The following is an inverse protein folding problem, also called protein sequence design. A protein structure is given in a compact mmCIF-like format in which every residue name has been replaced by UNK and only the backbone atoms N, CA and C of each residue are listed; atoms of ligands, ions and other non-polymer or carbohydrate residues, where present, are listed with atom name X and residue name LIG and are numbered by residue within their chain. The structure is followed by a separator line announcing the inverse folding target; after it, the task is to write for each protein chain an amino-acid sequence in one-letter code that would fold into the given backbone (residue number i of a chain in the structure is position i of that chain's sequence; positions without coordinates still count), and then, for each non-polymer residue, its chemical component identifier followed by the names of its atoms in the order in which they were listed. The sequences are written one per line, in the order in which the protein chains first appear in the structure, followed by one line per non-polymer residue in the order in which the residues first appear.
data_IF_422061347116
#
_entry.id   IF_422061347116
#
_cell.length_a   1.000
_cell.length_b   1.000
_cell.length_c   1.000
_cell.angle_alpha   90.00
_cell.angle_beta   90.00
_cell.angle_gamma   90.00
#
_symmetry.space_group_name_H-M   'P 1'
#
loop_
_entity.id
_entity.type
_entity.pdbx_description
1 polymer ?
#
# COMPACT_ATOMS: atom_id res chain seq x y z
N UNK A 1 18.48 0.60 -13.70
CA UNK A 1 17.66 -0.97 -13.02
C UNK A 1 16.09 0.09 -12.75
N UNK A 2 15.17 -0.31 -12.82
CA UNK A 2 13.90 -0.05 -13.04
C UNK A 2 13.41 -0.18 -11.19
N UNK A 3 13.06 0.97 -10.42
CA UNK A 3 12.76 1.06 -9.51
C UNK A 3 11.58 0.08 -8.89
N UNK A 4 10.79 -0.59 -9.68
CA UNK A 4 9.64 -1.09 -9.74
C UNK A 4 10.06 -2.73 -9.40
N UNK A 5 11.16 -3.07 -10.36
CA UNK A 5 11.74 -4.09 -10.76
C UNK A 5 12.27 -4.66 -9.17
N UNK A 6 12.84 -3.78 -8.45
CA UNK A 6 13.24 -4.34 -6.70
C UNK A 6 12.07 -4.55 -5.85
N UNK A 7 10.56 -4.15 -6.28
CA UNK A 7 9.93 -4.51 -5.48
C UNK A 7 9.07 -5.69 -5.80
N UNK A 8 9.31 -5.82 -7.64
CA UNK A 8 9.09 -7.26 -8.09
C UNK A 8 9.39 -8.14 -7.36
N UNK A 9 10.93 -8.03 -7.09
CA UNK A 9 11.36 -9.34 -6.62
C UNK A 9 11.22 -9.64 -5.27
N UNK A 10 10.84 -8.20 -4.46
CA UNK A 10 10.46 -8.66 -3.13
C UNK A 10 8.54 -8.93 -3.12
N UNK A 11 8.17 -9.43 -3.48
CA UNK A 11 7.21 -10.20 -3.68
C UNK A 11 6.29 -9.14 -3.96
N UNK A 12 5.93 -7.90 -4.40
CA UNK A 12 5.05 -7.03 -4.62
C UNK A 12 4.56 -6.87 -6.08
N UNK A 13 3.00 -7.09 -5.91
CA UNK A 13 1.81 -7.16 -7.18
C UNK A 13 2.18 -5.70 -7.11
N UNK A 14 1.72 -5.27 -8.84
CA UNK A 14 1.57 -3.95 -9.23
C UNK A 14 0.31 -3.98 -10.11
N UNK A 15 -1.08 -3.05 -9.75
CA UNK A 15 -2.02 -2.91 -10.59
C UNK A 15 -2.41 -2.00 -11.05
N UNK A 16 -2.93 -1.43 -12.03
CA UNK A 16 -3.46 0.06 -12.85
C UNK A 16 -4.45 1.04 -11.84
N UNK A 17 -4.34 1.87 -11.91
CA UNK A 17 -5.93 2.61 -11.01
C UNK A 17 -6.75 3.01 -12.41
N UNK A 18 -7.69 2.94 -11.98
CA UNK A 18 -8.67 3.57 -12.87
C UNK A 18 -8.84 5.07 -12.79
N UNK A 19 -9.00 5.66 -11.31
CA UNK A 19 -8.29 6.73 -10.71
C UNK A 19 -8.35 7.90 -11.17
N UNK A 20 -6.71 7.31 -10.95
CA UNK A 20 -5.62 8.05 -11.25
C UNK A 20 -4.17 6.95 -11.82
N UNK A 21 -4.54 7.19 -12.89
CA UNK A 21 -4.28 6.49 -14.66
C UNK A 21 -2.24 6.64 -14.73
N UNK A 22 -2.38 7.49 -13.76
CA UNK A 22 -0.32 8.08 -14.20
C UNK A 22 0.18 7.41 -12.16
N UNK A 23 -0.60 6.47 -11.74
CA UNK A 23 -0.04 5.77 -10.83
C UNK A 23 -0.07 4.53 -11.20
N UNK A 24 0.96 3.75 -9.69
CA UNK A 24 0.77 2.13 -10.17
C UNK A 24 0.28 1.91 -8.64
N UNK A 25 -0.66 1.12 -8.01
CA UNK A 25 -0.99 0.41 -6.69
C UNK A 25 0.08 -0.79 -6.44
N UNK A 26 1.06 -0.82 -5.27
CA UNK A 26 1.68 -1.77 -4.92
C UNK A 26 0.62 -2.73 -4.05
N UNK A 27 0.91 -4.12 -4.68
CA UNK A 27 0.31 -4.96 -3.23
C UNK A 27 1.07 -6.02 -2.57
N UNK A 28 1.11 -6.33 -1.39
CA UNK A 28 1.43 -7.13 -1.06
C UNK A 28 0.85 -7.70 0.25
N UNK A 29 0.77 -8.59 0.29
CA UNK A 29 0.15 -9.18 2.38
C UNK A 29 -1.35 -8.46 2.34
N UNK A 30 -2.14 -8.65 0.88
CA UNK A 30 -3.56 -8.08 1.42
C UNK A 30 -3.62 -6.56 1.51
N UNK A 31 -2.33 -6.02 1.26
CA UNK A 31 -2.39 -4.50 1.61
C UNK A 31 -2.11 -3.49 0.61
N UNK A 32 -1.97 -2.54 -0.02
CA UNK A 32 -1.63 -1.54 -0.92
C UNK A 32 -1.09 -0.23 -0.96
N UNK A 33 -0.45 0.45 -1.61
CA UNK A 33 -0.09 1.55 -1.80
C UNK A 33 -0.21 1.92 -2.82
N UNK A 34 -0.56 3.40 -3.26
CA UNK A 34 -0.63 4.22 -4.14
C UNK A 34 0.77 4.81 -4.80
N UNK A 35 1.61 4.29 -5.79
CA UNK A 35 3.00 4.80 -6.11
C UNK A 35 2.74 5.64 -7.28
N UNK A 36 3.36 6.89 -7.01
CA UNK A 36 3.50 7.73 -8.32
C UNK A 36 5.06 7.97 -9.12
N UNK A 37 5.07 8.14 -10.08
CA UNK A 37 6.70 8.28 -10.80
C UNK A 37 6.85 9.79 -11.05
N UNK A 38 8.23 10.33 -10.52
CA UNK A 38 8.52 11.92 -10.22
C UNK A 38 9.59 12.05 -11.46
N UNK A 39 9.75 13.01 -11.98
CA UNK A 39 9.96 13.92 -13.07
C UNK A 39 11.73 13.35 -13.51
N UNK A 40 12.32 12.54 -12.45
CA UNK A 40 13.53 12.24 -12.59
C UNK A 40 14.03 10.90 -12.19
N UNK A 41 12.38 10.08 -12.84
CA UNK A 41 12.37 8.31 -12.80
C UNK A 41 12.36 7.66 -11.93
N UNK A 42 12.28 7.96 -10.97
CA UNK A 42 12.35 7.90 -9.13
C UNK A 42 10.28 7.59 -8.70
N UNK A 43 10.44 6.72 -7.87
CA UNK A 43 9.00 6.52 -7.78
C UNK A 43 8.85 6.66 -6.26
N UNK A 44 7.81 7.21 -5.93
CA UNK A 44 7.16 7.40 -4.52
C UNK A 44 6.02 7.16 -4.04
N UNK A 45 5.71 7.25 -3.17
CA UNK A 45 4.52 6.67 -2.40
C UNK A 45 3.60 8.26 -2.25
N UNK A 46 2.13 8.19 -3.13
CA UNK A 46 2.13 9.07 -3.29
C UNK A 46 0.71 9.58 -1.94
N UNK A 47 -0.35 8.49 -1.37
CA UNK A 47 -0.75 8.52 -0.46
C UNK A 47 -0.53 7.23 0.89
N UNK A 48 -0.92 7.63 1.96
CA UNK A 48 -1.55 6.01 3.09
C UNK A 48 -1.67 5.14 2.24
N UNK A 49 -0.98 4.43 3.02
CA UNK A 49 -1.23 2.90 2.44
C UNK A 49 -2.15 2.00 3.29
N UNK A 50 -3.09 0.88 2.77
CA UNK A 50 -3.73 0.23 3.53
C UNK A 50 -4.35 -0.61 3.24
N UNK A 51 -5.57 -1.44 3.60
CA UNK A 51 -5.64 -2.94 3.19
C UNK A 51 -6.64 -2.55 2.07
N UNK A 52 -6.33 -3.69 1.16
CA UNK A 52 -7.04 -3.59 0.07
C UNK A 52 -8.00 -4.36 -0.06
N UNK A 53 -9.41 -3.76 -1.00
CA UNK A 53 -10.72 -3.82 -0.22
C UNK A 53 -11.19 -5.27 -1.89
N UNK A 54 -11.79 -6.12 -1.80
CA UNK A 54 -12.50 -6.32 -2.93
C UNK A 54 -12.97 -5.57 -4.05
N UNK A 55 -13.53 -4.42 -3.73
CA UNK A 55 -13.60 -3.29 -4.87
C UNK A 55 -12.41 -3.06 -5.52
N UNK A 56 -11.21 -3.17 -4.74
CA UNK A 56 -9.62 -2.53 -5.51
C UNK A 56 -9.71 -1.43 -4.66
N UNK A 57 -10.25 -1.01 -3.56
CA UNK A 57 -10.05 0.53 -2.52
C UNK A 57 -9.65 0.05 -1.53
N UNK A 58 -8.70 1.19 -1.33
CA UNK A 58 -7.71 1.28 0.08
C UNK A 58 -8.39 1.63 1.25
N UNK A 59 -8.18 1.06 2.47
CA UNK A 59 -9.09 1.11 3.76
C UNK A 59 -7.63 1.43 4.30
N UNK A 60 -7.95 2.74 4.83
CA UNK A 60 -7.03 3.12 5.58
C UNK A 60 -7.51 2.87 7.12
N UNK A 61 -6.03 2.69 8.03
CA UNK A 61 -5.99 2.33 9.37
C UNK A 61 -6.40 3.41 10.22
N UNK A 62 -7.55 3.29 11.30
CA UNK A 62 -7.97 4.79 12.43
C UNK A 62 -7.96 4.33 13.57
N UNK A 63 -7.09 4.69 14.30
CA UNK A 63 -7.63 3.94 15.79
C UNK A 63 -8.83 5.06 16.22
N UNK A 64 -9.19 4.33 16.98
CA UNK A 64 -10.89 4.71 17.84
C UNK A 64 -10.68 3.97 19.16
N UNK A 65 -10.36 4.90 20.26
CA UNK A 65 -11.15 4.51 21.81
C UNK A 65 -10.36 2.58 22.14
N UNK A 66 -9.05 2.58 21.65
CA UNK A 66 -8.52 1.75 21.77
C UNK A 66 -8.62 0.76 20.78
N UNK A 67 -9.26 0.74 19.62
CA UNK A 67 -9.39 -0.27 18.74
C UNK A 67 -8.88 0.06 17.18
N UNK A 68 -8.57 -0.77 16.51
CA UNK A 68 -8.17 -0.10 15.35
C UNK A 68 -9.04 -1.12 14.60
N UNK A 69 -9.03 0.00 12.95
CA UNK A 69 -9.80 -0.98 12.53
C UNK A 69 -9.36 -0.23 10.60
N UNK A 70 -9.54 -0.94 9.51
CA UNK A 70 -9.05 -0.54 8.45
C UNK A 70 -10.45 0.00 8.30
N UNK A 71 -10.80 1.40 7.61
CA UNK A 71 -12.02 2.06 7.37
C UNK A 71 -11.85 2.55 5.95
N UNK A 72 -13.04 2.67 4.83
CA UNK A 72 -12.94 2.86 4.23
C UNK A 72 -14.87 2.95 4.13
N UNK A 73 -14.84 4.32 3.63
CA UNK A 73 -15.99 5.16 3.72
C UNK A 73 -16.99 4.23 5.11
N UNK A 74 -18.14 3.44 4.21
CA UNK A 74 -18.94 2.74 5.67
C UNK A 74 -18.59 1.26 5.88
N UNK A 75 -17.37 0.96 5.20
CA UNK A 75 -16.94 -0.42 5.78
C UNK A 75 -15.66 -0.18 6.22
N UNK A 76 -15.99 -1.15 7.29
CA UNK A 76 -14.89 -1.27 8.22
C UNK A 76 -14.27 -2.13 8.60
N UNK A 77 -13.10 -3.06 8.83
CA UNK A 77 -12.50 -4.31 9.20
C UNK A 77 -11.67 -4.23 10.07
N UNK A 78 -11.91 -5.07 11.41
CA UNK A 78 -10.74 -5.39 12.64
C UNK A 78 -9.83 -5.20 12.03
N UNK A 79 -8.89 -4.31 12.57
CA UNK A 79 -7.72 -4.70 12.76
C UNK A 79 -6.77 -5.76 13.84
N UNK A 80 -6.80 -6.89 13.91
CA UNK A 80 -6.59 -7.99 14.14
C UNK A 80 -4.85 -7.71 14.28
N UNK A 81 -4.62 -8.33 15.69
CA UNK A 81 -3.16 -8.29 15.94
C UNK A 81 -2.25 -8.96 14.85
N UNK A 82 -2.27 -9.90 14.06
CA UNK A 82 -2.05 -10.75 12.71
C UNK A 82 -1.57 -9.37 12.05
N UNK A 83 -3.01 -8.93 11.69
CA UNK A 83 -3.15 -8.22 10.51
C UNK A 83 -2.93 -6.51 10.54
N UNK A 84 -2.55 -6.10 11.52
CA UNK A 84 -1.48 -5.45 12.39
C UNK A 84 -0.18 -5.59 11.77
N UNK A 85 0.23 -6.72 12.13
CA UNK A 85 1.71 -7.13 11.97
C UNK A 85 2.07 -7.38 10.44
N UNK A 86 0.75 -7.97 9.59
CA UNK A 86 1.53 -7.77 8.31
C UNK A 86 1.54 -6.63 7.72
N UNK A 87 0.82 -5.59 7.97
CA UNK A 87 0.32 -4.11 7.45
C UNK A 87 1.89 -3.80 8.08
N UNK A 88 2.55 -3.72 9.23
CA UNK A 88 3.93 -3.06 9.49
C UNK A 88 5.04 -3.73 8.68
N UNK A 89 5.01 -5.00 8.41
CA UNK A 89 6.18 -5.78 7.41
C UNK A 89 5.52 -5.03 5.95
N UNK A 90 4.41 -5.16 5.26
CA UNK A 90 4.18 -4.01 4.34
C UNK A 90 4.53 -3.07 4.02
N UNK A 91 4.91 -2.14 5.38
CA UNK A 91 5.62 -0.65 5.20
C UNK A 91 7.04 -0.94 4.97
N UNK A 92 7.07 -1.49 6.12
CA UNK A 92 8.64 -1.48 5.95
C UNK A 92 9.44 -2.50 5.13
N UNK A 93 8.71 -3.45 4.10
CA UNK A 93 9.31 -3.46 2.66
C UNK A 93 9.14 -2.36 1.59
N UNK A 94 8.04 -2.14 1.62
CA UNK A 94 8.07 -1.33 0.64
C UNK A 94 8.47 0.24 0.95
N UNK A 95 8.86 0.57 2.07
CA UNK A 95 9.88 1.87 2.42
C UNK A 95 11.63 1.47 2.34
N UNK A 96 11.49 0.06 2.11
CA UNK A 96 13.08 -0.31 2.02
C UNK A 96 12.96 -0.23 0.28
N UNK A 97 12.25 -0.58 0.03
CA UNK A 97 12.39 -0.98 -1.90
C UNK A 97 12.62 0.34 -1.88
N UNK A 98 11.46 1.68 -1.94
CA UNK A 98 11.59 2.80 -2.08
C UNK A 98 12.98 3.73 -2.33
N UNK A 99 13.62 3.29 -1.30
CA UNK A 99 15.09 3.81 -0.58
C UNK A 99 15.96 3.74 -1.28
N UNK A 100 16.03 2.07 -1.68
CA UNK A 100 16.74 1.83 -2.62
C UNK A 100 17.24 2.42 -4.39
N UNK A 101 16.56 3.19 -4.46
CA UNK A 101 16.38 3.91 -5.69
C UNK A 101 17.73 4.59 -5.99
#
# INVERSE_FOLDING_TARGET
MNPLEKLLEQGFEFRTSATYPRHVIAVKYQFAALLEMVQDGRIQQFSSAGLLLETGEIALLVERQGRAAFVYKAKEVEAEPEKLESYQRFLQELRAGLEQQ
#
